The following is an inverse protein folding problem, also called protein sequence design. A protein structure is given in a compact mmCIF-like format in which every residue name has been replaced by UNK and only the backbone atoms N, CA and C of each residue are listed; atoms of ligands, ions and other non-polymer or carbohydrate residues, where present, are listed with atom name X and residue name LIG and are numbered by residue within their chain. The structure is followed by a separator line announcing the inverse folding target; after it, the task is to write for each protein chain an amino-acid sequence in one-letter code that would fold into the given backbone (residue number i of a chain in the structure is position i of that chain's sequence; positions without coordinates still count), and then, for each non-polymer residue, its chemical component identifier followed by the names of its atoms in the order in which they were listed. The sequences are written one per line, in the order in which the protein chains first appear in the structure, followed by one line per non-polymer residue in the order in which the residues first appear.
data_IF_382012045397
#
_entry.id   IF_382012045397
#
_cell.length_a   1.000
_cell.length_b   1.000
_cell.length_c   1.000
_cell.angle_alpha   90.00
_cell.angle_beta   90.00
_cell.angle_gamma   90.00
#
_symmetry.space_group_name_H-M   'P 1'
#
loop_
_entity.id
_entity.type
_entity.pdbx_description
1 polymer ?
#
# COMPACT_ATOMS: atom_id res chain seq x y z
N UNK A 1 -11.27 -7.76 -33.01
CA UNK A 1 -10.99 -8.45 -31.91
C UNK A 1 -9.66 -8.89 -31.93
N UNK A 2 -8.56 -7.94 -32.97
CA UNK A 2 -7.39 -8.18 -32.83
C UNK A 2 -6.05 -6.73 -32.59
N UNK A 3 -7.04 -5.77 -32.70
CA UNK A 3 -6.07 -4.56 -32.35
C UNK A 3 -5.54 -4.81 -30.73
N UNK A 4 -6.46 -5.04 -29.83
CA UNK A 4 -5.63 -5.31 -28.01
C UNK A 4 -4.89 -5.91 -28.09
N UNK A 5 -4.77 -7.21 -28.97
CA UNK A 5 -3.81 -8.51 -28.91
C UNK A 5 -2.65 -7.98 -29.48
N UNK A 6 -2.73 -7.08 -30.33
CA UNK A 6 -1.10 -6.42 -31.02
C UNK A 6 -1.00 -5.01 -30.21
N UNK A 7 -1.38 -4.32 -29.60
CA UNK A 7 -1.10 -3.58 -28.26
C UNK A 7 -0.57 -4.12 -27.42
N UNK A 8 -0.95 -5.09 -26.70
CA UNK A 8 -0.21 -6.36 -25.59
C UNK A 8 0.77 -6.54 -26.06
N UNK A 9 0.67 -7.45 -27.58
CA UNK A 9 1.92 -7.80 -27.78
C UNK A 9 2.76 -7.02 -28.11
N UNK A 10 3.13 -5.68 -28.60
CA UNK A 10 3.61 -4.44 -28.87
C UNK A 10 4.50 -4.18 -27.47
N UNK A 11 3.56 -4.38 -26.34
CA UNK A 11 4.14 -3.68 -25.03
C UNK A 11 4.52 -4.67 -24.42
N UNK A 12 4.23 -6.11 -24.53
CA UNK A 12 4.94 -7.35 -24.48
C UNK A 12 6.51 -7.68 -24.80
N UNK A 13 6.44 -7.29 -26.20
CA UNK A 13 7.85 -7.59 -26.66
C UNK A 13 8.36 -6.70 -26.80
N UNK A 14 8.49 -5.06 -26.42
CA UNK A 14 9.22 -4.39 -25.85
C UNK A 14 9.83 -4.50 -24.46
N UNK A 15 8.66 -5.22 -23.42
CA UNK A 15 9.50 -5.62 -22.01
C UNK A 15 10.19 -6.72 -22.44
N UNK A 16 9.86 -7.60 -23.31
CA UNK A 16 10.86 -8.94 -23.29
C UNK A 16 12.01 -9.02 -24.13
N UNK A 17 12.41 -7.68 -25.39
CA UNK A 17 13.55 -7.31 -25.73
C UNK A 17 14.05 -6.22 -24.81
N UNK A 18 14.05 -6.03 -23.19
CA UNK A 18 14.49 -5.29 -22.61
C UNK A 18 15.79 -5.16 -22.46
N UNK A 19 17.26 -4.06 -23.20
CA UNK A 19 18.33 -4.51 -23.15
C UNK A 19 18.66 -4.47 -21.43
N UNK A 20 20.04 -5.29 -21.26
CA UNK A 20 20.62 -5.38 -20.28
C UNK A 20 20.51 -4.69 -19.51
N UNK A 21 20.85 -3.34 -19.95
CA UNK A 21 20.71 -1.68 -18.96
C UNK A 21 19.23 -2.09 -17.98
N UNK A 22 18.15 -2.02 -19.13
CA UNK A 22 16.67 -1.87 -18.94
C UNK A 22 16.23 -2.80 -17.46
N UNK A 23 16.69 -3.47 -17.71
CA UNK A 23 16.66 -4.91 -16.90
C UNK A 23 17.74 -4.31 -15.29
N UNK A 24 18.90 -4.30 -15.60
CA UNK A 24 19.14 -3.34 -13.66
C UNK A 24 18.81 -2.29 -13.25
N UNK A 25 18.22 -1.30 -14.41
CA UNK A 25 17.42 -0.25 -14.07
C UNK A 25 16.00 -0.58 -13.08
N UNK A 26 15.61 -1.70 -13.82
CA UNK A 26 14.08 -1.79 -12.98
C UNK A 26 14.06 -2.71 -11.50
N UNK A 27 15.56 -3.42 -12.02
CA UNK A 27 16.02 -4.12 -10.50
C UNK A 27 16.27 -2.71 -9.63
N UNK A 28 17.14 -1.74 -9.75
CA UNK A 28 17.23 -0.77 -9.07
C UNK A 28 15.73 -0.14 -8.55
N UNK A 29 14.94 0.32 -9.17
CA UNK A 29 13.68 0.92 -8.99
C UNK A 29 12.85 -0.34 -7.90
N UNK A 30 12.78 -1.15 -8.20
CA UNK A 30 12.13 -2.23 -7.41
C UNK A 30 12.89 -2.41 -5.69
N UNK A 31 14.28 -2.40 -5.90
CA UNK A 31 14.83 -2.05 -4.72
C UNK A 31 14.52 -1.01 -4.00
N UNK A 32 14.68 0.27 -4.83
CA UNK A 32 14.15 2.01 -4.17
C UNK A 32 12.87 1.73 -3.26
N UNK A 33 11.50 1.21 -4.37
CA UNK A 33 10.55 0.99 -3.58
C UNK A 33 10.29 0.30 -2.41
N UNK A 34 10.70 -0.62 -2.65
CA UNK A 34 11.22 -1.45 -1.41
C UNK A 34 11.78 -0.67 -0.19
N UNK A 35 12.96 -0.44 -0.75
CA UNK A 35 13.87 0.48 0.71
C UNK A 35 12.31 1.74 1.03
N UNK A 36 11.75 2.23 0.03
CA UNK A 36 11.18 3.27 0.46
C UNK A 36 9.60 2.85 1.17
N UNK A 37 9.36 1.67 0.74
CA UNK A 37 8.20 1.55 1.47
C UNK A 37 8.67 0.67 3.10
N UNK A 38 9.83 0.07 2.82
CA UNK A 38 10.30 -0.43 4.45
C UNK A 38 10.49 0.64 5.47
N UNK A 39 10.87 1.51 4.96
CA UNK A 39 11.35 3.20 6.42
C UNK A 39 9.61 4.05 6.11
N UNK A 40 8.80 4.01 5.12
CA UNK A 40 7.83 4.93 5.41
C UNK A 40 6.99 3.96 6.21
N UNK A 41 6.97 2.39 5.93
CA UNK A 41 6.52 1.42 6.79
C UNK A 41 7.21 1.76 8.71
N UNK A 42 8.32 1.56 8.51
CA UNK A 42 9.29 1.62 9.62
C UNK A 42 8.95 3.00 10.30
N UNK A 43 8.78 4.27 9.19
CA UNK A 43 9.02 5.60 10.86
C UNK A 43 7.29 5.76 10.60
N UNK A 44 6.68 5.67 9.60
CA UNK A 44 4.82 5.73 9.62
C UNK A 44 4.69 4.92 10.70
N UNK A 45 4.60 3.40 10.60
CA UNK A 45 3.52 2.80 11.00
C UNK A 45 3.80 2.60 13.06
N UNK A 46 4.95 2.61 13.10
CA UNK A 46 5.41 2.78 14.74
C UNK A 46 4.78 3.60 15.48
N UNK A 47 4.36 5.19 14.69
CA UNK A 47 4.01 5.75 15.12
C UNK A 47 2.32 6.24 15.27
N UNK A 48 1.91 5.63 14.21
CA UNK A 48 0.73 5.07 13.77
C UNK A 48 -0.01 4.02 14.72
N UNK A 49 1.19 3.12 15.39
CA UNK A 49 0.62 1.93 16.17
C UNK A 49 0.69 2.08 17.71
N UNK A 50 1.79 2.86 18.14
CA UNK A 50 2.34 3.33 19.33
C UNK A 50 1.81 4.73 20.03
N UNK A 51 1.33 5.33 18.51
CA UNK A 51 1.43 7.12 19.65
C UNK A 51 -0.68 7.29 20.22
N UNK A 52 -0.87 6.03 20.61
CA UNK A 52 -2.22 6.56 21.28
C UNK A 52 -3.17 5.42 22.16
N UNK A 53 -2.46 4.08 21.66
CA UNK A 53 -3.05 3.33 22.48
C UNK A 53 -2.36 1.93 22.60
N UNK A 54 -2.10 1.76 24.50
CA UNK A 54 -1.66 0.41 24.87
C UNK A 54 -1.84 -1.13 24.88
N UNK A 55 -3.27 -0.83 24.15
CA UNK A 55 -4.12 -2.00 23.21
C UNK A 55 -4.84 -1.81 22.22
N UNK A 56 -4.73 -2.30 20.90
CA UNK A 56 -5.80 -2.19 20.26
C UNK A 56 -7.74 -2.71 20.37
N UNK A 57 -7.53 -3.61 21.46
CA UNK A 57 -8.66 -4.16 21.99
C UNK A 57 -9.41 -3.22 22.43
N UNK A 58 -8.74 -1.87 23.36
CA UNK A 58 -9.34 -1.18 24.30
C UNK A 58 -9.95 0.07 23.51
N UNK A 59 -8.92 0.15 22.18
CA UNK A 59 -9.81 1.36 21.19
C UNK A 59 -11.25 1.24 21.18
N UNK A 60 -11.46 -0.66 20.26
CA UNK A 60 -12.34 -1.09 19.36
C UNK A 60 -13.58 -1.11 20.33
N UNK A 61 -13.54 -0.98 21.67
CA UNK A 61 -14.45 -1.15 22.64
C UNK A 61 -14.62 -0.02 23.38
N UNK A 62 -14.21 1.13 23.48
CA UNK A 62 -14.31 2.89 23.53
C UNK A 62 -15.56 3.40 22.11
N UNK A 63 -15.00 2.80 21.05
CA UNK A 63 -15.77 3.18 19.98
C UNK A 63 -16.65 2.95 19.64
N UNK A 64 -16.97 1.59 19.74
CA UNK A 64 -18.16 0.78 19.79
C UNK A 64 -19.42 1.26 21.04
N UNK A 65 -18.80 1.24 22.14
CA UNK A 65 -19.68 2.16 22.94
C UNK A 65 -20.10 3.29 22.79
N UNK A 66 -19.26 4.24 22.29
CA UNK A 66 -19.56 5.80 21.67
C UNK A 66 -20.49 5.48 20.57
N UNK A 67 -20.13 5.28 19.60
CA UNK A 67 -21.43 4.69 18.49
C UNK A 67 -22.63 4.07 18.61
N UNK A 68 -22.41 3.17 19.58
CA UNK A 68 -24.09 2.45 20.13
C UNK A 68 -24.46 3.47 20.84
N UNK A 69 -24.14 4.29 21.83
CA UNK A 69 -24.35 5.43 22.58
C UNK A 69 -25.24 6.47 21.98
N UNK A 70 -24.33 7.13 21.18
CA UNK A 70 -24.39 8.33 20.29
C UNK A 70 -26.21 8.36 19.79
N UNK A 71 -26.66 7.26 19.35
CA UNK A 71 -27.66 6.92 18.84
C UNK A 71 -28.89 7.18 20.00
N UNK A 72 -29.09 7.49 21.06
CA UNK A 72 -29.27 7.65 22.31
C UNK A 72 -29.90 9.13 22.94
N UNK A 73 -29.01 9.61 22.29
CA UNK A 73 -29.23 11.50 22.75
C UNK A 73 -29.40 12.61 21.73
N UNK A 74 -30.19 12.06 20.81
CA UNK A 74 -31.68 12.92 19.78
C UNK A 74 -32.71 12.78 19.62
N UNK A 75 -33.18 12.66 20.63
CA UNK A 75 -34.76 12.91 20.51
C UNK A 75 -35.04 13.09 22.27
#
# INVERSE_FOLDING_TARGET
MNFLKRFIFLYVDGFKNQSKLSKRLWLIILIKIFIMFAILKLFFFPNFLNTNFSSDEEKSDHIINVLTNKNQGNE
#
